data_IF_144653053728
#
_entry.id   IF_144653053728
#
_cell.length_a   1.000
_cell.length_b   1.000
_cell.length_c   1.000
_cell.angle_alpha   90.00
_cell.angle_beta   90.00
_cell.angle_gamma   90.00
#
_symmetry.space_group_name_H-M   'P 1'
#
loop_
_entity.id
_entity.type
_entity.pdbx_description
1 polymer ?
#
# COMPACT_ATOMS: atom_id res chain seq x y z
N UNK A 1 -41.45 -48.98 25.19
CA UNK A 1 -40.29 -47.74 25.16
C UNK A 1 -39.19 -48.34 24.97
N UNK A 2 -38.54 -48.90 23.76
CA UNK A 2 -37.04 -48.70 24.08
C UNK A 2 -36.17 -47.66 23.64
N UNK A 3 -35.13 -47.12 24.63
CA UNK A 3 -34.41 -45.92 24.22
C UNK A 3 -33.99 -45.94 22.65
N UNK A 4 -34.01 -45.18 21.91
CA UNK A 4 -33.47 -44.91 20.48
C UNK A 4 -32.07 -44.48 20.60
N UNK A 5 -31.24 -46.14 20.35
CA UNK A 5 -29.54 -45.77 20.18
C UNK A 5 -29.39 -44.32 19.27
N UNK A 6 -28.57 -43.35 19.69
CA UNK A 6 -28.40 -42.21 19.04
C UNK A 6 -27.59 -42.70 17.72
N UNK A 7 -27.92 -43.11 16.48
CA UNK A 7 -27.43 -42.59 15.27
C UNK A 7 -26.15 -42.63 15.61
N UNK A 8 -25.10 -43.34 15.37
CA UNK A 8 -23.23 -42.89 15.26
C UNK A 8 -23.53 -42.10 13.71
N UNK A 9 -23.26 -40.95 13.78
CA UNK A 9 -23.52 -40.41 12.16
C UNK A 9 -22.27 -40.81 11.86
N UNK A 10 -22.64 -41.40 10.48
CA UNK A 10 -21.41 -42.20 10.13
C UNK A 10 -20.53 -41.25 9.34
N UNK A 11 -19.42 -41.54 9.93
CA UNK A 11 -17.98 -40.68 8.94
C UNK A 11 -18.23 -41.06 7.16
N UNK A 12 -17.85 -39.94 6.82
CA UNK A 12 -17.69 -39.79 5.61
C UNK A 12 -17.12 -40.72 4.75
N UNK A 13 -17.77 -41.33 4.10
CA UNK A 13 -17.23 -42.75 3.41
C UNK A 13 -16.41 -42.83 2.47
N UNK A 14 -15.11 -42.34 2.37
CA UNK A 14 -14.16 -41.94 1.09
C UNK A 14 -13.80 -43.25 0.64
N UNK A 15 -14.00 -43.15 -0.73
CA UNK A 15 -14.07 -44.40 -1.77
C UNK A 15 -12.26 -44.15 -2.29
N UNK A 16 -11.82 -42.69 -2.17
CA UNK A 16 -10.29 -41.93 -2.90
C UNK A 16 -9.85 -40.49 -2.00
N UNK A 17 -9.05 -40.39 -2.22
CA UNK A 17 -8.47 -39.20 -2.15
C UNK A 17 -9.22 -37.89 -3.08
N UNK A 18 -9.53 -38.60 -3.83
CA UNK A 18 -10.03 -37.05 -5.27
C UNK A 18 -11.58 -37.09 -4.96
N UNK A 19 -12.17 -38.07 -4.62
CA UNK A 19 -13.23 -38.29 -3.76
C UNK A 19 -13.56 -37.75 -2.35
N UNK A 20 -12.42 -37.44 -1.84
CA UNK A 20 -13.02 -36.85 -0.42
C UNK A 20 -12.50 -35.23 -1.03
N UNK A 21 -11.32 -35.10 -1.86
CA UNK A 21 -11.11 -33.51 -2.15
C UNK A 21 -11.79 -32.77 -2.77
N UNK A 22 -12.38 -33.34 -3.88
CA UNK A 22 -13.74 -33.14 -4.49
C UNK A 22 -15.19 -32.41 -3.87
N UNK A 23 -15.34 -33.57 -3.06
CA UNK A 23 -16.30 -33.14 -1.43
C UNK A 23 -15.78 -32.23 -1.01
N UNK A 24 -14.25 -32.36 -0.06
CA UNK A 24 -14.17 -31.40 0.98
C UNK A 24 -13.80 -29.78 0.05
N UNK A 25 -13.72 -29.71 -0.83
CA UNK A 25 -13.82 -28.38 -1.65
C UNK A 25 -15.20 -27.80 -1.57
N UNK A 26 -16.35 -28.24 -1.60
CA UNK A 26 -17.51 -27.81 -1.67
C UNK A 26 -18.09 -27.47 -0.62
N UNK A 27 -17.12 -27.42 0.68
CA UNK A 27 -17.41 -26.47 1.89
C UNK A 27 -15.90 -25.66 2.10
N UNK A 28 -14.79 -26.12 1.62
CA UNK A 28 -13.68 -25.08 1.76
C UNK A 28 -14.01 -23.85 0.72
N UNK A 29 -14.10 -23.78 0.34
CA UNK A 29 -14.29 -23.05 -1.30
C UNK A 29 -15.62 -21.77 -0.57
N UNK A 30 -16.49 -22.21 -0.17
CA UNK A 30 -17.37 -21.42 0.40
C UNK A 30 -16.80 -20.97 1.84
N UNK A 31 -15.47 -20.91 2.09
CA UNK A 31 -15.10 -20.40 3.43
C UNK A 31 -14.96 -21.37 4.96
N UNK A 32 -15.54 -22.72 4.83
CA UNK A 32 -15.86 -23.80 5.52
C UNK A 32 -14.03 -24.11 6.01
N UNK A 33 -13.92 -24.51 7.32
CA UNK A 33 -12.63 -25.12 7.64
C UNK A 33 -12.95 -26.66 8.93
N UNK A 34 -12.19 -27.75 8.50
CA UNK A 34 -12.36 -28.76 9.69
C UNK A 34 -12.33 -27.96 11.09
N UNK A 35 -13.18 -27.80 11.76
CA UNK A 35 -13.29 -27.71 13.37
C UNK A 35 -13.11 -28.78 13.97
N UNK A 36 -12.74 -28.94 15.45
CA UNK A 36 -12.21 -29.96 16.28
C UNK A 36 -13.83 -29.75 17.41
N UNK A 37 -14.50 -30.39 17.26
CA UNK A 37 -15.85 -30.62 18.43
C UNK A 37 -15.80 -31.71 18.59
N UNK A 38 -15.44 -31.62 20.12
CA UNK A 38 -15.11 -32.55 21.44
C UNK A 38 -13.83 -33.36 20.80
N UNK A 39 -14.00 -34.78 20.58
CA UNK A 39 -12.62 -35.84 19.54
C UNK A 39 -13.17 -35.82 18.61
N UNK A 40 -13.80 -35.19 17.91
CA UNK A 40 -14.23 -35.66 16.32
C UNK A 40 -13.71 -34.04 15.52
N UNK A 41 -13.30 -34.26 14.33
CA UNK A 41 -13.01 -33.44 13.46
C UNK A 41 -14.25 -32.82 12.45
N UNK A 42 -15.00 -32.10 12.26
CA UNK A 42 -16.24 -31.73 11.93
C UNK A 42 -15.93 -30.69 10.45
N UNK A 43 -16.42 -30.78 9.09
CA UNK A 43 -16.48 -30.18 8.00
C UNK A 43 -18.02 -30.12 7.59
N UNK A 44 -17.93 -28.77 7.53
CA UNK A 44 -19.71 -28.27 6.54
C UNK A 44 -20.71 -29.40 7.93
N UNK A 45 -20.62 -29.41 9.29
CA UNK A 45 -21.51 -30.30 9.62
C UNK A 45 -21.33 -31.91 9.67
N UNK A 46 -20.33 -32.59 9.00
CA UNK A 46 -19.79 -34.19 8.48
C UNK A 46 -18.81 -34.41 9.25
N UNK A 47 -18.91 -35.43 10.12
CA UNK A 47 -17.80 -36.17 10.45
C UNK A 47 -17.19 -36.73 9.97
N UNK A 48 -15.81 -36.02 10.21
CA UNK A 48 -14.27 -36.64 9.20
C UNK A 48 -13.76 -37.64 9.96
N UNK A 49 -12.98 -38.77 9.05
CA UNK A 49 -12.40 -39.39 9.82
C UNK A 49 -10.85 -38.96 10.41
N UNK A 50 -10.55 -39.32 11.14
CA UNK A 50 -9.08 -38.25 11.80
C UNK A 50 -8.29 -38.73 11.17
N UNK A 51 -7.94 -39.77 10.60
CA UNK A 51 -7.04 -39.70 9.60
C UNK A 51 -6.83 -38.82 8.42
N UNK A 52 -8.19 -38.17 7.88
CA UNK A 52 -8.19 -37.62 6.18
C UNK A 52 -8.61 -35.74 7.31
N UNK A 53 -9.16 -35.51 8.36
CA UNK A 53 -8.98 -34.22 8.93
C UNK A 53 -7.85 -33.38 8.85
N UNK A 54 -6.68 -33.69 9.04
CA UNK A 54 -5.49 -33.01 8.25
C UNK A 54 -5.48 -32.89 7.13
N UNK A 55 -5.64 -33.78 6.27
CA UNK A 55 -5.68 -33.45 4.56
C UNK A 55 -6.75 -31.93 3.96
N UNK A 56 -7.98 -31.90 5.17
CA UNK A 56 -8.76 -30.97 4.85
C UNK A 56 -8.53 -29.57 5.75
N UNK A 57 -7.62 -29.42 6.42
CA UNK A 57 -7.33 -28.78 7.28
C UNK A 57 -5.99 -27.76 6.31
N UNK A 58 -5.12 -28.44 5.80
CA UNK A 58 -3.93 -28.02 4.69
C UNK A 58 -4.94 -27.31 3.45
N UNK A 59 -5.79 -28.00 3.05
CA UNK A 59 -6.74 -28.02 1.63
C UNK A 59 -6.81 -26.26 2.17
N UNK A 60 -7.77 -26.58 3.13
CA UNK A 60 -7.94 -24.78 3.93
C UNK A 60 -7.55 -23.54 4.08
N UNK A 61 -6.13 -24.27 4.04
CA UNK A 61 -4.86 -23.37 5.17
C UNK A 61 -4.47 -22.98 3.38
N UNK A 62 -4.12 -23.96 2.24
CA UNK A 62 -3.66 -23.89 1.38
C UNK A 62 -4.86 -22.69 0.43
N UNK A 63 -6.23 -22.76 0.23
CA UNK A 63 -6.51 -22.03 -0.24
C UNK A 63 -6.96 -20.67 0.35
N UNK A 64 -6.85 -20.47 1.49
CA UNK A 64 -7.08 -18.83 2.18
C UNK A 64 -5.82 -18.40 1.83
N UNK A 65 -4.58 -19.08 1.93
CA UNK A 65 -2.94 -18.70 1.09
C UNK A 65 -3.69 -17.84 0.35
N UNK A 66 -4.39 -18.56 -0.49
CA UNK A 66 -4.08 -18.35 -2.14
C UNK A 66 -5.30 -17.07 -2.15
N UNK A 67 -6.62 -17.28 -1.92
CA UNK A 67 -7.23 -15.65 -1.59
C UNK A 67 -6.17 -14.63 -1.16
N UNK A 68 -5.56 -14.62 0.00
CA UNK A 68 -4.92 -13.39 0.48
C UNK A 68 -3.85 -13.18 -0.95
N UNK A 69 -3.09 -14.18 -1.08
CA UNK A 69 -2.42 -13.82 -2.10
C UNK A 69 -3.09 -12.73 -3.36
N UNK A 70 -4.34 -13.29 -3.57
CA UNK A 70 -5.30 -12.71 -4.75
C UNK A 70 -5.70 -11.21 -4.78
N UNK A 71 -6.22 -11.15 -3.51
CA UNK A 71 -6.26 -9.87 -2.63
C UNK A 71 -5.29 -9.05 -2.49
N UNK A 72 -4.15 -9.34 -1.88
CA UNK A 72 -2.94 -8.75 -2.16
C UNK A 72 -2.34 -8.11 -3.85
N UNK A 73 -2.72 -9.01 -4.86
CA UNK A 73 -2.88 -8.09 -6.66
C UNK A 73 -3.65 -7.24 -6.38
N UNK A 74 -4.84 -7.46 -6.25
CA UNK A 74 -5.91 -6.08 -6.35
C UNK A 74 -5.44 -5.07 -5.53
N UNK A 75 -4.99 -4.73 -4.25
CA UNK A 75 -4.67 -4.35 -3.49
C UNK A 75 -3.46 -3.45 -3.84
N UNK A 76 -2.01 -3.96 -4.91
CA UNK A 76 -1.17 -3.15 -5.74
C UNK A 76 -1.48 -2.50 -6.51
N UNK A 77 -2.86 -3.20 -7.42
CA UNK A 77 -3.62 -2.47 -8.24
C UNK A 77 -4.38 -1.42 -8.03
N UNK A 78 -4.82 -1.43 -6.81
CA UNK A 78 -5.49 0.09 -6.30
C UNK A 78 -4.58 0.99 -5.93
N UNK A 79 -2.97 0.36 -5.81
CA UNK A 79 -1.85 1.49 -5.14
C UNK A 79 -1.70 1.23 -3.81
N UNK A 80 -2.72 0.84 -2.91
CA UNK A 80 -2.56 0.20 -1.23
C UNK A 80 -1.58 -0.80 -1.21
N UNK A 81 -0.18 0.05 -1.19
CA UNK A 81 1.15 -0.57 -0.97
C UNK A 81 1.44 -1.32 0.25
N UNK A 82 0.39 -0.37 0.98
CA UNK A 82 0.53 -0.87 2.99
C UNK A 82 -0.40 -1.87 3.43
N UNK A 83 -1.52 -1.50 2.97
CA UNK A 83 -2.19 -3.16 3.07
C UNK A 83 -1.70 -4.03 2.79
N UNK A 84 -1.28 -3.95 1.23
CA UNK A 84 -0.54 -4.96 1.06
C UNK A 84 0.46 -6.08 1.13
N UNK A 85 1.35 -5.14 1.99
CA UNK A 85 2.73 -5.23 2.81
C UNK A 85 2.07 -5.74 3.80
N UNK A 86 1.25 -5.83 4.32
CA UNK A 86 0.62 -6.37 5.60
C UNK A 86 0.14 -7.82 5.22
N UNK A 87 -0.78 -8.34 4.46
CA UNK A 87 -0.92 -9.63 4.10
C UNK A 87 0.15 -10.34 3.35
N UNK A 88 1.63 -9.60 3.25
CA UNK A 88 2.44 -10.62 3.00
C UNK A 88 2.98 -10.91 4.50
N UNK A 89 3.74 -9.80 5.21
CA UNK A 89 3.81 -9.89 6.54
C UNK A 89 3.08 -11.27 7.09
N UNK A 90 1.61 -10.96 7.28
CA UNK A 90 0.70 -12.33 8.15
C UNK A 90 0.90 -13.50 7.78
N UNK A 91 1.59 -13.60 5.76
CA UNK A 91 2.03 -14.84 5.50
C UNK A 91 3.70 -14.77 5.64
N UNK A 92 4.26 -14.52 6.48
CA UNK A 92 5.73 -14.87 6.91
C UNK A 92 6.64 -14.12 5.67
N UNK A 93 5.89 -13.58 4.51
CA UNK A 93 6.72 -12.96 3.20
C UNK A 93 7.18 -11.49 3.75
N UNK A 94 8.21 -11.70 4.26
CA UNK A 94 8.73 -10.35 5.04
C UNK A 94 9.56 -9.80 3.58
N UNK A 95 10.24 -10.31 2.86
CA UNK A 95 11.29 -10.37 1.73
C UNK A 95 9.82 -9.08 0.44
N UNK A 96 8.96 -9.92 0.02
CA UNK A 96 7.82 -9.35 -0.75
C UNK A 96 7.06 -8.18 -0.16
N UNK A 97 7.08 -8.31 1.14
CA UNK A 97 6.31 -7.12 2.38
C UNK A 97 7.07 -5.97 1.78
N UNK A 98 8.83 -5.93 2.00
CA UNK A 98 9.45 -4.96 2.01
C UNK A 98 9.69 -4.36 0.59
N UNK A 99 9.74 -5.35 -0.44
CA UNK A 99 9.71 -4.88 -1.95
C UNK A 99 8.37 -4.20 -2.21
N UNK A 100 7.22 -3.86 -1.79
CA UNK A 100 5.80 -3.59 -2.00
C UNK A 100 5.89 -2.21 -1.58
N UNK A 101 6.50 -2.05 -0.65
CA UNK A 101 6.72 -0.62 0.32
C UNK A 101 7.42 0.25 -0.42
N UNK A 102 8.60 -0.10 -0.87
CA UNK A 102 9.67 0.29 -1.56
C UNK A 102 9.35 0.52 -2.80
N UNK A 103 7.99 0.00 -3.25
CA UNK A 103 7.56 0.15 -4.61
C UNK A 103 6.49 1.47 -4.38
N UNK A 104 5.87 1.96 -3.27
CA UNK A 104 4.88 2.71 -3.05
C UNK A 104 5.90 3.96 -3.23
N UNK A 105 6.97 4.19 -1.92
CA UNK A 105 7.95 5.10 -1.66
C UNK A 105 8.33 5.31 -3.31
N UNK A 106 8.58 4.74 -3.72
CA UNK A 106 9.19 5.05 -5.29
C UNK A 106 8.71 5.79 -6.58
N UNK A 107 7.03 5.43 -6.24
CA UNK A 107 6.18 6.17 -6.60
C UNK A 107 6.14 7.66 -5.82
N UNK A 108 6.01 7.70 -4.97
CA UNK A 108 5.55 8.89 -4.01
C UNK A 108 7.10 9.76 -4.65
N UNK A 109 8.66 9.46 -4.73
CA UNK A 109 9.20 10.11 -5.51
C UNK A 109 9.57 10.56 -6.76
N UNK A 110 8.68 10.03 -7.47
CA UNK A 110 8.58 10.27 -9.16
C UNK A 110 7.21 11.37 -9.52
N UNK A 111 6.72 11.85 -8.38
CA UNK A 111 5.33 13.13 -8.08
C UNK A 111 6.61 14.22 -7.66
N UNK A 112 6.69 15.18 -7.76
CA UNK A 112 7.35 16.26 -7.81
C UNK A 112 8.86 16.60 -7.47
N UNK A 113 9.60 16.08 -8.60
CA UNK A 113 10.82 16.93 -9.25
C UNK A 113 10.05 18.17 -9.82
N UNK A 114 10.13 19.13 -8.97
CA UNK A 114 9.72 20.85 -9.92
C UNK A 114 11.19 20.99 -10.25
N UNK A 115 11.48 20.87 -11.25
CA UNK A 115 12.55 21.25 -11.98
C UNK A 115 12.86 22.71 -12.15
N UNK A 116 13.66 23.44 -10.97
CA UNK A 116 13.54 25.45 -10.47
C UNK A 116 13.65 25.70 -11.48
N UNK A 117 14.18 25.43 -13.05
CA UNK A 117 14.76 26.14 -13.83
C UNK A 117 13.04 26.05 -14.88
N UNK A 118 12.55 25.07 -15.04
CA UNK A 118 11.24 25.51 -15.68
C UNK A 118 10.41 26.77 -14.62
N UNK A 119 10.60 26.77 -13.22
CA UNK A 119 9.82 27.51 -12.63
C UNK A 119 10.26 28.86 -13.07
N UNK A 120 11.38 29.36 -13.39
CA UNK A 120 12.22 30.59 -13.75
C UNK A 120 11.69 31.03 -15.27
N UNK A 121 11.64 29.75 -16.21
CA UNK A 121 10.98 30.03 -17.41
C UNK A 121 9.65 30.37 -17.43
N UNK A 122 9.30 29.94 -16.46
CA UNK A 122 7.51 30.43 -16.40
C UNK A 122 7.05 31.61 -15.75
N UNK A 123 7.94 31.91 -15.15
CA UNK A 123 8.49 33.39 -14.49
C UNK A 123 8.38 34.51 -15.51
N UNK A 124 9.56 34.13 -16.28
CA UNK A 124 9.84 35.23 -17.16
C UNK A 124 8.76 34.94 -18.31
N UNK A 125 8.18 33.99 -18.78
CA UNK A 125 6.81 33.92 -19.42
C UNK A 125 5.52 35.14 -19.33
N UNK A 126 5.42 34.46 -17.78
CA UNK A 126 4.43 35.43 -17.45
C UNK A 126 4.54 36.69 -17.17
N UNK A 127 5.64 37.43 -17.20
CA UNK A 127 6.35 38.62 -17.07
C UNK A 127 5.51 39.20 -15.85
N UNK A 128 5.80 38.83 -14.56
CA UNK A 128 5.21 38.98 -13.13
C UNK A 128 6.52 39.96 -13.24
N UNK A 129 6.52 41.15 -12.68
CA UNK A 129 7.51 41.77 -11.65
C UNK A 129 6.61 42.02 -10.20
N UNK A 130 7.59 41.27 -9.38
CA UNK A 130 7.19 41.42 -8.01
C UNK A 130 8.73 41.95 -7.16
N UNK A 131 8.20 42.40 -5.75
CA UNK A 131 8.88 43.44 -5.10
C UNK A 131 9.34 42.39 -3.82
N UNK A 132 10.73 41.70 -4.03
CA UNK A 132 11.37 41.19 -2.51
C UNK A 132 11.65 41.97 -1.38
N UNK A 133 11.16 41.86 -0.39
CA UNK A 133 11.52 42.78 1.13
C UNK A 133 12.73 42.12 1.52
N UNK A 134 14.43 42.23 1.02
CA UNK A 134 15.20 42.23 2.22
C UNK A 134 15.05 41.97 3.44
N UNK A 135 15.02 41.12 4.29
CA UNK A 135 14.87 40.77 5.44
C UNK A 135 15.70 41.38 6.14
N UNK A 136 17.23 41.67 6.21
CA UNK A 136 18.33 42.16 7.08
C UNK A 136 18.32 43.90 6.96
N UNK A 137 17.91 44.44 6.22
CA UNK A 137 17.76 46.13 5.55
C UNK A 137 16.51 46.64 5.30
N UNK A 138 15.25 46.17 5.31
CA UNK A 138 14.11 46.46 4.75
C UNK A 138 13.76 46.61 3.32
N UNK A 139 15.01 46.85 2.03
CA UNK A 139 14.91 47.52 1.28
C UNK A 139 14.14 46.50 -0.07
N UNK A 140 13.64 47.14 -0.89
CA UNK A 140 12.92 46.34 -1.69
C UNK A 140 13.57 46.31 -3.04
N UNK A 141 13.63 44.95 -3.55
CA UNK A 141 14.34 44.48 -4.74
C UNK A 141 13.61 44.24 -5.49
N UNK A 142 13.35 44.78 -6.52
CA UNK A 142 12.39 44.72 -7.57
C UNK A 142 12.96 43.55 -8.71
N UNK A 143 12.49 42.45 -8.45
CA UNK A 143 12.09 41.10 -9.84
C UNK A 143 11.56 41.25 -10.63
N UNK A 144 12.77 40.89 -12.02
CA UNK A 144 11.98 41.10 -13.18
C UNK A 144 12.13 40.03 -14.02
N UNK A 145 11.31 39.43 -15.27
CA UNK A 145 11.89 38.80 -15.96
C UNK A 145 13.35 38.42 -16.88
N UNK A 146 13.77 39.45 -16.06
CA UNK A 146 15.76 40.10 -16.78
C UNK A 146 16.43 39.39 -15.63
N UNK A 147 15.60 39.13 -14.39
CA UNK A 147 16.39 39.48 -13.09
C UNK A 147 17.09 37.85 -13.22
N UNK A 148 18.47 37.89 -13.09
CA UNK A 148 19.27 36.77 -12.84
C UNK A 148 19.27 36.05 -11.43
N UNK A 149 19.20 34.37 -10.71
CA UNK A 149 19.72 34.22 -9.37
C UNK A 149 21.12 34.89 -9.32
N UNK A 150 21.97 35.02 -9.77
CA UNK A 150 23.43 35.80 -9.55
C UNK A 150 23.11 37.29 -8.66
N UNK A 151 22.48 37.90 -9.99
CA UNK A 151 22.24 38.81 -8.95
C UNK A 151 21.56 39.41 -8.05
N UNK A 152 20.76 37.99 -7.34
CA UNK A 152 19.61 38.29 -6.28
C UNK A 152 20.76 37.66 -4.81
N UNK A 153 21.55 37.17 -5.01
CA UNK A 153 22.68 35.84 -3.92
C UNK A 153 22.84 37.64 -2.91
N UNK A 154 23.32 38.80 -3.85
CA UNK A 154 23.26 39.72 -2.86
C UNK A 154 22.29 40.77 -3.02
N UNK A 155 21.85 41.12 -1.42
CA UNK A 155 20.85 42.23 -1.59
C UNK A 155 21.31 43.35 -2.13
N UNK A 156 20.96 44.30 -2.82
CA UNK A 156 22.04 45.39 -3.57
C UNK A 156 22.08 46.85 -2.96
N UNK A 157 21.33 46.71 -1.76
CA UNK A 157 20.81 47.88 -0.65
C UNK A 157 22.02 47.49 0.49
N UNK A 158 22.04 46.23 1.25
CA UNK A 158 23.18 46.30 2.32
C UNK A 158 24.04 44.74 1.62
N UNK A 159 24.40 44.60 1.04
CA UNK A 159 25.35 43.63 0.43
C UNK A 159 24.47 41.84 1.34
N UNK A 160 24.09 41.66 2.38
CA UNK A 160 23.19 40.38 3.18
C UNK A 160 23.02 39.97 1.92
N UNK A 161 23.59 38.60 2.39
CA UNK A 161 23.56 36.81 1.46
C UNK A 161 21.96 36.76 1.36
N UNK A 162 21.63 36.45 -0.16
CA UNK A 162 20.20 36.27 0.21
C UNK A 162 20.18 35.03 0.10
N UNK A 163 19.15 34.27 1.24
CA UNK A 163 19.62 32.77 1.31
C UNK A 163 18.18 31.88 0.31
N UNK A 164 18.79 30.90 -0.85
CA UNK A 164 18.04 30.66 -1.74
C UNK A 164 16.92 30.02 -1.37
N UNK A 165 16.40 29.47 -0.28
CA UNK A 165 15.28 29.14 0.35
C UNK A 165 14.21 29.80 0.46
N UNK A 166 14.62 31.17 0.80
CA UNK A 166 13.57 32.30 1.25
C UNK A 166 13.12 33.01 -0.19
N UNK A 167 14.20 33.09 -1.19
CA UNK A 167 13.59 33.08 -2.83
C UNK A 167 12.90 32.30 -2.78
N UNK A 168 13.00 30.64 -3.07
CA UNK A 168 12.16 30.13 -4.22
C UNK A 168 10.63 29.93 -3.40
N UNK A 169 10.57 30.24 -1.56
CA UNK A 169 9.49 29.94 -1.15
C UNK A 169 8.81 31.30 -1.58
N UNK A 170 9.45 32.13 -1.64
CA UNK A 170 8.23 33.71 -2.09
C UNK A 170 8.29 33.59 -3.58
N UNK A 171 9.36 32.95 -4.43
CA UNK A 171 8.60 32.44 -5.79
C UNK A 171 7.50 31.79 -6.43
N UNK A 172 7.38 30.62 -5.65
CA UNK A 172 6.79 30.31 -5.34
C UNK A 172 5.05 30.26 -5.06
N UNK A 173 5.18 31.35 -3.63
CA UNK A 173 3.99 32.31 -3.29
C UNK A 173 3.25 33.04 -4.14
N UNK A 174 4.43 33.66 -5.03
CA UNK A 174 3.75 34.79 -6.33
C UNK A 174 3.34 33.89 -7.56
N UNK A 175 3.52 32.90 -7.91
CA UNK A 175 3.45 32.00 -9.09
C UNK A 175 2.23 31.48 -9.16
N UNK A 176 1.89 30.81 -7.60
CA UNK A 176 0.19 30.42 -7.11
C UNK A 176 0.23 29.31 -7.29
N UNK A 177 1.56 28.07 -7.33
CA UNK A 177 1.55 26.69 -7.20
C UNK A 177 1.00 26.59 -5.56
N UNK A 178 0.03 26.55 -5.81
CA UNK A 178 -1.10 25.81 -4.37
C UNK A 178 -0.85 23.91 -4.87
#
# INVERSE_FOLDING_TARGET
MLPRVPAVSPYQTICSWECFDRWAWTFISRGHTAVVFGQEYILGGIRLHPGTAGRAVTMAEDFRRTQKLAQVRNLIEAEDHESAAGIYQELGMWKEAGEVRRLGRRQIVTQVHVNVNDLVDQVRKAGIATDYTCPTCGGHIHITGETTLATLRNCQYCGSVVQTTDLVDFLTKVVGYQ
#
